data_IF_316669539862
#
_entry.id   IF_316669539862
#
_cell.length_a   1.000
_cell.length_b   1.000
_cell.length_c   1.000
_cell.angle_alpha   90.00
_cell.angle_beta   90.00
_cell.angle_gamma   90.00
#
_symmetry.space_group_name_H-M   'P 1'
#
loop_
_entity.id
_entity.type
_entity.pdbx_description
1 polymer ?
#
# COMPACT_ATOMS: atom_id res chain seq x y z
N UNK A 1 47.47 9.03 -21.92
CA UNK A 1 45.84 8.92 -22.83
C UNK A 1 45.40 7.44 -22.67
N UNK A 2 45.48 6.80 -21.85
CA UNK A 2 44.91 5.43 -21.62
C UNK A 2 43.72 5.47 -20.88
N UNK A 3 43.82 6.41 -19.75
CA UNK A 3 42.66 6.58 -18.64
C UNK A 3 41.14 7.37 -19.54
N UNK A 4 41.30 8.31 -20.19
CA UNK A 4 40.27 8.93 -20.80
C UNK A 4 39.19 8.37 -21.37
N UNK A 5 39.85 6.86 -22.24
CA UNK A 5 39.20 5.76 -22.69
C UNK A 5 38.44 4.96 -21.94
N UNK A 6 39.05 4.86 -20.78
CA UNK A 6 38.26 3.75 -19.63
C UNK A 6 37.14 4.89 -18.68
N UNK A 7 36.95 6.13 -18.75
CA UNK A 7 35.97 6.92 -18.53
C UNK A 7 34.88 7.39 -19.25
N UNK A 8 34.99 6.93 -20.77
CA UNK A 8 34.17 7.23 -21.76
C UNK A 8 33.59 6.11 -21.70
N UNK A 9 33.61 4.73 -21.29
CA UNK A 9 33.15 3.31 -21.60
C UNK A 9 32.03 3.52 -20.53
N UNK A 10 32.28 3.89 -19.08
CA UNK A 10 31.34 3.47 -17.87
C UNK A 10 30.64 4.73 -18.08
N UNK A 11 30.12 5.65 -18.52
CA UNK A 11 29.27 6.84 -19.00
C UNK A 11 27.82 6.29 -19.83
N UNK A 12 27.87 4.84 -20.46
CA UNK A 12 27.01 4.37 -21.27
C UNK A 12 26.01 3.77 -20.60
N UNK A 13 25.97 3.33 -19.10
CA UNK A 13 25.33 2.23 -18.17
C UNK A 13 24.01 2.43 -17.57
N UNK A 14 23.68 4.22 -17.92
CA UNK A 14 22.52 4.91 -17.15
C UNK A 14 21.76 4.79 -17.16
N UNK A 15 20.98 4.14 -18.74
CA UNK A 15 20.07 4.51 -19.84
C UNK A 15 18.77 3.08 -19.98
N UNK A 16 19.80 2.12 -19.54
CA UNK A 16 18.52 1.17 -20.23
C UNK A 16 17.97 0.07 -18.67
N UNK A 17 16.99 0.70 -18.45
CA UNK A 17 15.69 0.58 -17.72
C UNK A 17 14.74 0.46 -18.68
N UNK A 18 14.50 -0.54 -19.86
CA UNK A 18 13.46 -0.60 -20.80
C UNK A 18 12.42 -1.00 -20.12
N UNK A 19 11.48 -0.50 -19.32
CA UNK A 19 10.01 -0.45 -18.96
C UNK A 19 8.91 -1.49 -20.23
N UNK A 20 9.16 -2.39 -19.64
CA UNK A 20 8.14 -3.11 -20.90
C UNK A 20 6.82 -3.21 -20.60
N UNK A 21 6.08 -1.90 -19.33
CA UNK A 21 5.14 -1.93 -19.57
C UNK A 21 4.60 -0.32 -19.04
N UNK A 22 5.34 0.69 -20.56
CA UNK A 22 4.89 2.02 -21.01
C UNK A 22 3.83 2.16 -20.50
N UNK A 23 3.38 2.58 -19.52
CA UNK A 23 2.38 3.61 -18.82
C UNK A 23 2.37 4.62 -19.24
N UNK A 24 1.32 5.14 -20.44
CA UNK A 24 0.98 6.98 -20.91
C UNK A 24 1.18 7.68 -19.92
N UNK A 25 1.34 8.99 -20.43
CA UNK A 25 1.45 10.36 -19.48
C UNK A 25 -0.15 10.44 -19.36
N UNK A 26 -0.23 10.72 -17.70
CA UNK A 26 -1.01 11.20 -16.93
C UNK A 26 -2.13 9.53 -16.61
N UNK A 27 -1.40 9.08 -16.30
CA UNK A 27 -1.73 7.39 -15.91
C UNK A 27 -0.62 7.58 -14.76
N UNK A 28 -1.11 6.98 -13.52
CA UNK A 28 -0.38 6.55 -12.26
C UNK A 28 0.41 5.47 -12.52
N UNK A 29 1.56 5.62 -12.52
CA UNK A 29 2.71 4.73 -12.34
C UNK A 29 2.77 3.59 -11.89
N UNK A 30 2.88 1.94 -12.03
CA UNK A 30 2.30 0.84 -11.39
C UNK A 30 2.68 1.19 -9.86
N UNK A 31 3.70 1.54 -9.13
CA UNK A 31 4.20 1.65 -7.92
C UNK A 31 3.62 2.71 -6.72
N UNK A 32 2.94 3.79 -7.50
CA UNK A 32 2.25 4.65 -7.14
C UNK A 32 0.81 4.50 -7.55
N UNK A 33 0.15 3.81 -8.23
CA UNK A 33 -1.25 3.10 -8.51
C UNK A 33 -1.40 2.06 -7.51
N UNK A 34 -0.42 1.40 -6.91
CA UNK A 34 -0.19 0.35 -6.20
C UNK A 34 -0.69 0.64 -4.51
N UNK A 35 0.26 1.98 -4.22
CA UNK A 35 0.12 2.60 -3.07
C UNK A 35 -0.88 3.09 -2.72
N UNK A 36 -1.46 4.12 -3.41
CA UNK A 36 -3.10 4.66 -3.84
C UNK A 36 -4.12 3.64 -3.50
N UNK A 37 -4.01 2.44 -4.27
CA UNK A 37 -5.30 1.20 -4.16
C UNK A 37 -5.13 0.77 -3.14
N UNK A 38 -4.12 0.86 -2.19
CA UNK A 38 -3.88 -0.07 -0.86
C UNK A 38 -4.62 1.08 -0.17
N UNK A 39 -4.66 2.13 0.02
CA UNK A 39 -5.28 2.87 0.65
C UNK A 39 -6.63 2.86 0.83
N UNK A 40 -6.88 3.19 -0.75
CA UNK A 40 -8.43 3.07 -0.62
C UNK A 40 -9.44 1.94 -0.67
N UNK A 41 -8.63 0.34 -1.09
CA UNK A 41 -9.31 -0.25 -0.57
C UNK A 41 -9.17 -0.77 1.28
N UNK A 42 -8.48 -0.13 2.03
CA UNK A 42 -8.38 0.15 3.40
C UNK A 42 -9.61 0.96 3.97
N UNK A 43 -9.54 1.90 3.13
CA UNK A 43 -10.93 2.77 3.79
C UNK A 43 -12.04 2.41 3.51
N UNK A 44 -12.16 1.44 2.36
CA UNK A 44 -13.38 0.87 1.95
C UNK A 44 -13.78 -0.55 3.39
N UNK A 45 -12.67 -0.86 3.39
CA UNK A 45 -12.92 -2.19 4.52
C UNK A 45 -13.50 -1.68 5.72
N UNK A 46 -12.30 -0.60 6.00
CA UNK A 46 -12.86 0.32 7.07
C UNK A 46 -14.46 0.83 7.49
N UNK A 47 -14.75 1.38 6.45
CA UNK A 47 -15.68 2.21 6.35
C UNK A 47 -16.86 0.85 6.61
N UNK A 48 -16.76 0.05 6.09
CA UNK A 48 -17.41 -1.30 5.84
C UNK A 48 -17.42 -1.94 7.24
N UNK A 49 -16.41 -2.50 8.02
CA UNK A 49 -16.22 -2.82 9.33
C UNK A 49 -17.00 -2.12 10.05
N UNK A 50 -16.73 -0.25 10.36
CA UNK A 50 -16.85 0.09 11.59
C UNK A 50 -17.91 1.14 11.87
N UNK A 51 -17.97 1.80 9.95
CA UNK A 51 -19.08 2.92 10.22
C UNK A 51 -20.68 2.44 9.77
N UNK A 52 -20.76 1.16 9.03
CA UNK A 52 -21.57 1.05 8.89
C UNK A 52 -22.67 0.56 10.37
N UNK A 53 -21.74 0.18 11.12
CA UNK A 53 -22.32 -0.44 12.37
C UNK A 53 -23.15 0.53 13.39
N UNK A 54 -22.50 2.37 12.85
CA UNK A 54 -22.78 3.67 13.35
C UNK A 54 -23.76 4.31 12.93
N UNK A 55 -25.05 3.75 13.50
CA UNK A 55 -26.60 4.85 12.98
C UNK A 55 -26.14 6.18 13.01
N UNK A 56 -25.59 6.90 13.59
CA UNK A 56 -25.43 8.32 13.82
C UNK A 56 -24.98 9.04 12.71
N UNK A 57 -24.03 7.84 11.54
CA UNK A 57 -23.21 8.08 10.17
C UNK A 57 -23.55 7.58 9.10
N UNK A 58 -23.30 7.98 7.93
CA UNK A 58 -23.65 7.98 6.34
C UNK A 58 -21.82 7.00 6.13
N UNK A 59 -22.31 5.95 5.79
CA UNK A 59 -20.92 5.12 5.55
C UNK A 59 -21.00 5.84 4.11
N UNK A 60 -21.38 5.97 2.62
CA UNK A 60 -21.11 6.49 1.69
C UNK A 60 -20.12 7.87 2.28
N UNK A 61 -21.06 8.77 2.56
CA UNK A 61 -20.00 10.41 2.95
C UNK A 61 -19.19 10.01 3.63
N UNK A 62 -18.77 9.24 4.68
CA UNK A 62 -17.68 8.89 5.24
C UNK A 62 -16.40 8.48 4.30
N UNK A 63 -16.95 7.51 3.69
CA UNK A 63 -15.92 6.57 2.74
C UNK A 63 -15.41 7.73 1.69
N UNK A 64 -16.25 8.40 1.42
CA UNK A 64 -15.83 9.67 0.06
C UNK A 64 -14.82 10.93 1.35
N UNK A 65 -15.01 10.98 2.17
CA UNK A 65 -14.19 11.91 2.60
C UNK A 65 -13.21 10.79 2.81
N UNK A 66 -12.51 9.82 3.26
CA UNK A 66 -11.90 8.86 4.02
C UNK A 66 -10.96 9.06 2.20
N UNK A 67 -11.60 8.85 0.97
CA UNK A 67 -11.09 9.02 -0.05
C UNK A 67 -10.62 10.50 -0.65
N UNK A 68 -10.97 10.92 -0.62
CA UNK A 68 -10.56 13.12 -0.39
C UNK A 68 -9.28 13.01 0.65
N UNK A 69 -9.02 12.12 1.65
CA UNK A 69 -8.09 12.27 2.37
C UNK A 69 -6.86 11.72 1.85
N UNK A 70 -7.01 10.76 1.13
CA UNK A 70 -5.99 9.60 0.41
C UNK A 70 -5.90 10.47 -0.60
N UNK A 71 -6.36 10.80 -1.70
CA UNK A 71 -5.92 11.49 -2.58
C UNK A 71 -5.32 12.61 -2.02
N UNK A 72 -4.67 13.29 -1.02
CA UNK A 72 -4.70 14.84 -0.28
C UNK A 72 -2.81 13.87 -0.21
N UNK A 73 -2.79 13.21 0.50
CA UNK A 73 -1.63 12.46 1.22
C UNK A 73 -0.83 11.84 0.17
N UNK A 74 -1.63 11.61 -1.20
CA UNK A 74 -0.89 11.26 -2.22
C UNK A 74 -0.83 11.89 -2.93
N UNK A 75 -0.90 13.08 -3.07
CA UNK A 75 -0.83 14.04 -3.92
C UNK A 75 -1.23 14.10 -5.12
N UNK A 76 -2.28 13.29 -5.58
CA UNK A 76 -3.16 12.92 -6.58
C UNK A 76 -4.50 13.46 -6.78
N UNK A 77 -4.74 13.98 -7.61
CA UNK A 77 -6.43 14.18 -7.92
C UNK A 77 -7.33 13.22 -7.79
N UNK A 78 -8.57 13.08 -7.21
CA UNK A 78 -9.50 12.45 -7.74
C UNK A 78 -9.83 11.81 -9.46
N UNK A 79 -9.71 12.37 -10.41
CA UNK A 79 -9.28 12.15 -11.76
C UNK A 79 -8.12 11.28 -12.45
N UNK A 80 -6.66 11.76 -11.73
CA UNK A 80 -5.84 11.43 -11.90
C UNK A 80 -6.01 9.33 -11.37
N UNK A 81 -6.53 9.76 -10.20
CA UNK A 81 -6.89 7.91 -10.21
C UNK A 81 -7.89 7.32 -10.43
N UNK A 82 -9.07 7.66 -10.86
CA UNK A 82 -9.95 6.85 -11.65
C UNK A 82 -9.58 6.86 -13.25
N UNK A 83 -8.94 7.66 -13.96
CA UNK A 83 -8.58 7.42 -14.83
C UNK A 83 -7.56 6.55 -15.33
N UNK A 84 -6.50 6.73 -14.32
CA UNK A 84 -5.28 5.07 -13.99
C UNK A 84 -5.73 3.78 -13.90
N UNK A 85 -7.38 3.80 -13.00
CA UNK A 85 -7.80 2.87 -12.51
C UNK A 85 -8.25 2.42 -13.53
N UNK A 86 -9.28 2.73 -14.66
CA UNK A 86 -9.86 2.37 -15.68
C UNK A 86 -8.86 1.58 -16.79
N UNK A 87 -7.45 2.41 -16.52
CA UNK A 87 -6.54 2.06 -17.65
C UNK A 87 -5.97 0.83 -17.25
N UNK A 88 -6.12 0.45 -15.75
CA UNK A 88 -5.35 -0.67 -14.83
C UNK A 88 -6.16 -2.29 -15.18
N UNK A 89 -7.76 -1.16 -15.50
CA UNK A 89 -9.04 -2.53 -15.41
C UNK A 89 -9.09 -2.89 -17.13
N UNK A 90 -8.63 -2.04 -17.91
CA UNK A 90 -8.45 -2.37 -19.15
C UNK A 90 -6.91 -2.95 -19.60
N UNK A 91 -5.91 -3.18 -18.57
CA UNK A 91 -5.05 -4.17 -18.60
C UNK A 91 -4.90 -4.82 -17.61
N UNK A 92 -4.90 -6.70 -17.51
CA UNK A 92 -5.72 -7.57 -16.62
C UNK A 92 -4.58 -8.24 -16.18
N UNK A 93 -3.80 -7.99 -17.16
CA UNK A 93 -1.88 -8.69 -16.81
C UNK A 93 -1.27 -7.39 -15.84
N UNK A 94 -1.37 -6.04 -16.05
CA UNK A 94 -0.80 -5.25 -14.91
C UNK A 94 -1.49 -4.99 -13.74
N UNK A 95 -3.04 -5.01 -13.84
CA UNK A 95 -3.78 -5.53 -12.83
C UNK A 95 -3.98 -6.38 -11.73
N UNK A 96 -3.49 -7.75 -12.19
CA UNK A 96 -3.47 -8.87 -11.98
C UNK A 96 -2.00 -8.42 -11.00
N UNK A 97 -0.83 -8.14 -11.48
CA UNK A 97 0.58 -8.55 -10.78
C UNK A 97 -0.29 -7.12 -9.84
N UNK A 98 -0.37 -6.24 -9.58
CA UNK A 98 -0.36 -5.43 -8.93
C UNK A 98 -1.41 -5.62 -7.70
N UNK A 99 -2.17 -6.64 -7.79
CA UNK A 99 -3.35 -7.17 -6.71
C UNK A 99 -2.64 -7.77 -6.38
N UNK A 100 -1.90 -9.64 -7.10
CA UNK A 100 -0.97 -10.27 -6.06
C UNK A 100 0.26 -9.84 -5.19
N UNK A 101 0.75 -8.46 -5.52
CA UNK A 101 1.71 -7.37 -5.16
C UNK A 101 0.79 -7.24 -3.63
N UNK A 102 -0.76 -6.64 -3.56
CA UNK A 102 -1.30 -6.40 -2.63
C UNK A 102 -1.47 -7.21 -1.85
N UNK A 103 -2.03 -8.30 -1.91
CA UNK A 103 -2.27 -9.91 -0.98
C UNK A 103 -0.80 -10.21 -0.79
N UNK A 104 -0.12 -10.38 -1.22
CA UNK A 104 0.95 -10.88 -0.45
C UNK A 104 1.50 -9.74 0.82
N UNK A 105 1.09 -8.18 0.60
CA UNK A 105 1.43 -7.30 1.37
C UNK A 105 0.24 -7.28 2.49
N UNK A 106 -0.71 -7.92 2.55
CA UNK A 106 -1.55 -8.18 3.55
C UNK A 106 -1.63 -9.24 4.16
N UNK A 107 -1.17 -9.94 3.66
CA UNK A 107 -0.54 -11.96 4.25
C UNK A 107 0.66 -11.28 5.63
N UNK A 108 1.77 -10.68 4.58
CA UNK A 108 2.61 -10.50 5.63
C UNK A 108 2.26 -9.27 7.02
N UNK A 109 1.84 -8.05 6.49
CA UNK A 109 1.02 -7.54 7.24
C UNK A 109 0.50 -8.30 8.44
N UNK A 110 -0.47 -9.17 8.36
CA UNK A 110 -0.96 -9.58 8.93
C UNK A 110 -0.45 -10.94 9.95
N UNK A 111 0.54 -11.55 9.33
CA UNK A 111 1.78 -12.50 9.98
C UNK A 111 2.74 -11.33 10.87
N UNK A 112 3.19 -10.71 10.63
CA UNK A 112 3.64 -9.05 11.97
C UNK A 112 2.65 -8.64 12.60
N UNK A 113 1.39 -8.49 12.74
CA UNK A 113 -0.04 -8.47 13.38
C UNK A 113 0.02 -9.22 14.59
N UNK A 114 -0.01 -10.49 14.03
CA UNK A 114 0.01 -12.02 14.53
C UNK A 114 1.30 -12.06 15.88
N UNK A 115 2.42 -12.11 15.06
CA UNK A 115 3.29 -12.24 16.07
C UNK A 115 3.80 -11.15 17.11
N UNK A 116 3.41 -9.84 16.63
CA UNK A 116 3.44 -9.06 18.04
C UNK A 116 2.62 -9.25 18.49
N UNK A 117 1.59 -9.18 18.30
CA UNK A 117 0.29 -10.28 19.45
C UNK A 117 1.18 -10.98 20.51
N UNK A 118 1.42 -12.21 19.92
CA UNK A 118 1.75 -13.29 20.54
C UNK A 118 2.91 -12.90 21.34
N UNK A 119 3.78 -11.91 20.92
CA UNK A 119 4.95 -11.25 21.68
C UNK A 119 4.50 -10.94 22.49
N UNK A 120 3.46 -9.96 22.89
CA UNK A 120 3.40 -8.60 23.78
C UNK A 120 2.69 -9.59 24.81
N UNK A 121 1.66 -11.10 24.85
CA UNK A 121 0.88 -11.13 25.59
C UNK A 121 2.30 -12.54 26.32
N UNK A 122 2.96 -12.70 25.57
CA UNK A 122 4.33 -13.57 26.45
C UNK A 122 4.60 -12.56 27.56
N UNK A 123 5.06 -11.36 27.00
CA UNK A 123 5.54 -10.43 27.93
C UNK A 123 4.62 -9.95 28.96
N UNK A 124 3.34 -10.32 28.84
CA UNK A 124 2.69 -9.69 30.29
C UNK A 124 2.43 -11.00 30.92
N UNK A 125 2.12 -11.95 29.95
CA UNK A 125 2.28 -13.63 31.03
C UNK A 125 3.36 -13.53 31.78
N UNK A 126 4.62 -13.26 31.21
CA UNK A 126 5.83 -13.44 31.93
C UNK A 126 5.71 -12.61 33.25
N UNK A 127 4.76 -11.46 32.83
CA UNK A 127 5.35 -10.10 34.48
C UNK A 127 4.03 -10.63 35.44
N UNK A 128 3.56 -11.83 35.70
CA UNK A 128 3.17 -12.16 37.23
C UNK A 128 2.93 -13.70 37.71
N UNK A 129 3.09 -13.92 38.42
CA UNK A 129 2.49 -14.94 39.79
C UNK A 129 2.44 -14.13 40.67
N UNK A 130 0.84 -13.86 40.63
CA UNK A 130 0.81 -13.18 42.34
C UNK A 130 1.01 -14.32 43.33
N UNK A 131 1.46 -14.71 43.57
CA UNK A 131 1.55 -16.06 44.87
C UNK A 131 3.05 -15.55 45.31
N UNK A 132 3.38 -14.91 46.09
CA UNK A 132 4.65 -14.17 47.51
C UNK A 132 4.35 -12.79 47.82
N UNK A 133 2.76 -12.78 48.30
CA UNK A 133 2.77 -12.25 49.12
C UNK A 133 1.37 -12.90 49.95
N UNK A 134 1.59 -13.60 50.73
CA UNK A 134 0.89 -14.09 52.27
C UNK A 134 1.98 -14.67 53.03
N UNK A 135 2.54 -14.20 53.73
CA UNK A 135 3.44 -14.71 54.97
C UNK A 135 2.59 -14.15 56.07
#
# INVERSE_FOLDING_TARGET
MRWINMVLISTVILFSCESKNAVPAGILKPAKMQTVLWDMLRADAFTYEFITKDSAKKPEAENVKLQQQIFTVHKISKDDFYKSYEFYKSHPDLMQTMLDSLINKATRDKFIITQAKQLKDTLTAKKIPDTLTAQ
#
